data_IF_395379372025
#
_entry.id   IF_395379372025
#
_cell.length_a   1.000
_cell.length_b   1.000
_cell.length_c   1.000
_cell.angle_alpha   90.00
_cell.angle_beta   90.00
_cell.angle_gamma   90.00
#
_symmetry.space_group_name_H-M   'P 1'
#
loop_
_entity.id
_entity.type
_entity.pdbx_description
1 polymer ?
#
# COMPACT_ATOMS: atom_id res chain seq x y z
N UNK A 1 -52.33 -13.65 -1.88
CA UNK A 1 -51.16 -13.89 -2.89
C UNK A 1 -49.83 -13.42 -2.19
N UNK A 2 -49.34 -12.84 -0.51
CA UNK A 2 -48.29 -12.81 0.21
C UNK A 2 -47.87 -14.22 0.23
N UNK A 3 -48.63 -15.68 0.68
CA UNK A 3 -48.25 -16.58 1.39
C UNK A 3 -47.84 -17.82 0.11
N UNK A 4 -48.28 -17.39 -0.90
CA UNK A 4 -47.53 -17.99 -2.24
C UNK A 4 -45.84 -17.82 -2.23
N UNK A 5 -45.67 -16.21 -2.63
CA UNK A 5 -44.71 -16.00 -2.67
C UNK A 5 -43.64 -15.94 -1.36
N UNK A 6 -44.24 -16.71 -0.44
CA UNK A 6 -43.27 -16.55 0.96
C UNK A 6 -42.94 -18.43 0.85
N UNK A 7 -43.93 -18.97 0.35
CA UNK A 7 -43.77 -20.68 -0.29
C UNK A 7 -42.56 -20.65 -0.84
N UNK A 8 -42.76 -19.78 -2.02
CA UNK A 8 -41.75 -20.03 -2.85
C UNK A 8 -40.61 -19.71 -2.68
N UNK A 9 -40.07 -18.38 -2.16
CA UNK A 9 -38.92 -17.94 -1.51
C UNK A 9 -38.16 -18.76 -0.32
N UNK A 10 -39.53 -19.78 0.39
CA UNK A 10 -38.79 -20.98 1.60
C UNK A 10 -38.28 -22.11 0.82
N UNK A 11 -39.11 -22.57 -0.66
CA UNK A 11 -38.77 -23.26 -1.11
C UNK A 11 -37.18 -23.26 -1.74
N UNK A 12 -36.93 -21.73 -2.73
CA UNK A 12 -35.30 -21.59 -3.32
C UNK A 12 -34.60 -21.43 -2.30
N UNK A 13 -34.95 -20.93 -0.27
CA UNK A 13 -34.03 -20.88 0.40
C UNK A 13 -33.64 -22.34 1.05
N UNK A 14 -34.64 -22.93 0.77
CA UNK A 14 -34.43 -24.95 0.81
C UNK A 14 -33.41 -25.34 0.13
N UNK A 15 -33.73 -25.14 -1.45
CA UNK A 15 -32.68 -25.45 -2.41
C UNK A 15 -31.40 -25.05 -2.70
N UNK A 16 -31.25 -23.36 -2.27
CA UNK A 16 -30.23 -22.81 -2.13
C UNK A 16 -29.30 -23.55 -1.02
N UNK A 17 -29.44 -23.91 0.43
CA UNK A 17 -29.16 -24.17 1.17
C UNK A 17 -28.73 -25.56 1.33
N UNK A 18 -29.42 -26.01 0.78
CA UNK A 18 -29.13 -27.90 0.15
C UNK A 18 -27.95 -27.82 -0.40
N UNK A 19 -27.55 -26.90 -1.34
CA UNK A 19 -26.14 -26.95 -2.00
C UNK A 19 -25.09 -26.33 -1.88
N UNK A 20 -24.25 -27.38 -0.83
CA UNK A 20 -23.31 -26.59 -0.55
C UNK A 20 -22.58 -25.84 -1.20
N UNK A 21 -21.99 -26.23 -2.41
CA UNK A 21 -21.28 -25.58 -3.47
C UNK A 21 -21.80 -24.13 -4.27
N UNK A 22 -23.06 -24.29 -3.98
CA UNK A 22 -23.76 -22.98 -4.58
C UNK A 22 -23.22 -21.67 -3.19
N UNK A 23 -23.51 -22.01 -1.31
CA UNK A 23 -23.41 -21.48 -0.88
C UNK A 23 -21.99 -20.97 -0.59
N UNK A 24 -20.95 -21.94 -0.68
CA UNK A 24 -19.67 -21.71 -0.74
C UNK A 24 -19.17 -20.82 -1.91
N UNK A 25 -19.88 -20.89 -3.25
CA UNK A 25 -19.70 -19.79 -4.33
C UNK A 25 -20.05 -18.25 -4.11
N UNK A 26 -21.16 -18.18 -3.13
CA UNK A 26 -21.64 -17.26 -3.02
C UNK A 26 -20.88 -15.97 -2.38
N UNK A 27 -19.95 -16.72 -1.30
CA UNK A 27 -19.06 -16.32 -0.95
C UNK A 27 -18.02 -15.59 -1.02
N UNK A 28 -17.83 -16.75 -2.08
CA UNK A 28 -15.94 -16.88 -2.42
C UNK A 28 -16.02 -16.25 -3.77
N UNK A 29 -16.91 -15.95 -4.81
CA UNK A 29 -16.90 -15.08 -5.80
C UNK A 29 -16.63 -13.90 -5.64
N UNK A 30 -17.52 -13.42 -4.90
CA UNK A 30 -17.07 -11.58 -4.33
C UNK A 30 -15.99 -11.53 -3.30
N UNK A 31 -15.30 -12.56 -2.92
CA UNK A 31 -14.56 -11.98 -2.24
C UNK A 31 -13.40 -11.77 -3.27
N UNK A 32 -13.05 -13.25 -3.94
CA UNK A 32 -11.85 -12.95 -5.25
C UNK A 32 -12.20 -11.53 -6.30
N UNK A 33 -13.40 -11.70 -6.08
CA UNK A 33 -13.83 -10.17 -6.98
C UNK A 33 -13.37 -9.03 -6.97
N UNK A 34 -13.67 -8.97 -5.15
CA UNK A 34 -12.87 -7.76 -4.19
C UNK A 34 -11.93 -7.94 -4.38
N UNK A 35 -10.95 -8.78 -4.45
CA UNK A 35 -9.23 -9.01 -4.13
C UNK A 35 -8.71 -8.25 -5.58
N UNK A 36 -9.51 -9.07 -6.84
CA UNK A 36 -8.63 -8.41 -7.94
C UNK A 36 -9.17 -7.11 -8.37
N UNK A 37 -10.33 -6.57 -7.78
CA UNK A 37 -10.47 -5.10 -7.89
C UNK A 37 -9.51 -4.68 -7.11
N UNK A 38 -9.24 -4.84 -5.71
CA UNK A 38 -8.69 -4.35 -4.70
C UNK A 38 -6.91 -4.39 -5.66
N UNK A 39 -6.28 -5.01 -5.99
CA UNK A 39 -5.05 -5.23 -6.97
C UNK A 39 -5.25 -4.61 -8.08
N UNK A 40 -6.30 -4.96 -8.51
CA UNK A 40 -5.87 -3.69 -10.34
C UNK A 40 -6.07 -1.85 -10.36
N UNK A 41 -7.04 -1.88 -8.79
CA UNK A 41 -6.80 -0.35 -8.17
C UNK A 41 -6.13 0.01 -7.45
N UNK A 42 -5.65 -0.70 -6.02
CA UNK A 42 -4.91 -0.39 -5.54
C UNK A 42 -3.19 -0.11 -5.89
N UNK A 43 -2.89 -0.84 -7.09
CA UNK A 43 -1.61 -1.17 -7.22
C UNK A 43 -1.64 -2.72 -6.42
N UNK A 44 -0.54 -3.75 -7.23
CA UNK A 44 -0.38 -5.27 -6.85
C UNK A 44 0.53 -5.04 -5.44
N UNK A 45 0.83 -4.85 -4.66
CA UNK A 45 1.14 -4.24 -3.65
C UNK A 45 1.92 -2.78 -3.95
N UNK A 46 1.97 -1.84 -2.53
CA UNK A 46 2.39 -0.94 -2.28
C UNK A 46 4.01 -1.79 -2.55
N UNK A 47 4.76 -1.56 -3.67
CA UNK A 47 6.29 -2.75 -3.99
C UNK A 47 6.58 -2.21 -2.41
N UNK A 48 6.70 -3.04 -1.48
CA UNK A 48 7.87 -3.12 -0.34
C UNK A 48 8.79 -2.61 -1.34
N UNK A 49 9.62 -1.26 -0.93
CA UNK A 49 10.45 -0.78 -1.55
C UNK A 49 11.73 -1.97 -1.34
N UNK A 50 12.31 -2.02 -2.70
CA UNK A 50 13.09 -3.25 -3.03
C UNK A 50 14.04 -3.75 -1.74
N UNK A 51 14.14 -5.02 -1.31
CA UNK A 51 15.08 -4.46 0.09
C UNK A 51 16.37 -4.36 -0.42
N UNK A 52 16.61 -3.79 -1.59
CA UNK A 52 17.79 -3.21 -2.42
C UNK A 52 18.19 -1.58 -2.58
N UNK A 53 17.11 -1.47 -2.33
CA UNK A 53 16.35 -0.02 -3.28
C UNK A 53 16.94 0.70 -2.03
N UNK A 54 18.25 1.93 -2.51
CA UNK A 54 18.80 2.90 -1.59
C UNK A 54 17.97 4.09 -2.08
N UNK A 55 18.35 5.29 -1.05
CA UNK A 55 17.35 6.52 -1.13
C UNK A 55 18.58 7.39 -0.84
N UNK A 56 18.39 8.32 -2.10
CA UNK A 56 19.32 9.36 -1.97
C UNK A 56 18.93 10.68 -1.29
N UNK A 57 19.57 11.34 -0.30
CA UNK A 57 19.26 12.51 0.56
C UNK A 57 20.32 13.34 0.72
N UNK A 58 19.74 14.55 -0.04
CA UNK A 58 20.79 15.83 0.27
C UNK A 58 20.97 16.32 1.58
N UNK A 59 21.61 16.81 2.11
CA UNK A 59 21.57 17.39 3.34
C UNK A 59 22.30 18.92 3.18
N UNK A 60 21.19 20.09 3.75
CA UNK A 60 22.14 21.17 3.83
C UNK A 60 22.20 21.48 5.30
N UNK A 61 23.26 22.40 6.07
CA UNK A 61 23.98 21.96 7.24
C UNK A 61 24.47 23.57 7.18
N UNK A 62 23.77 24.59 7.25
CA UNK A 62 24.00 26.25 6.82
C UNK A 62 24.62 26.67 8.19
N UNK A 63 23.92 26.19 9.25
CA UNK A 63 24.34 26.46 10.66
C UNK A 63 25.73 26.18 11.51
N UNK A 64 26.29 25.14 10.89
CA UNK A 64 27.53 24.08 10.95
C UNK A 64 26.96 23.91 12.36
N UNK A 65 26.25 23.80 13.33
CA UNK A 65 26.03 23.51 14.52
C UNK A 65 26.03 22.28 14.73
N UNK A 66 26.43 21.63 16.13
CA UNK A 66 26.77 20.44 16.63
C UNK A 66 25.95 19.36 16.79
N UNK A 67 24.69 20.22 16.63
CA UNK A 67 23.36 19.38 16.55
C UNK A 67 23.18 18.58 14.98
N UNK A 68 23.62 19.69 14.05
CA UNK A 68 23.05 19.10 12.67
C UNK A 68 24.31 18.61 12.34
N UNK A 69 25.44 18.39 12.75
CA UNK A 69 26.61 17.87 12.59
C UNK A 69 26.26 15.84 12.97
N UNK A 70 25.50 16.21 14.10
CA UNK A 70 24.92 14.60 14.77
C UNK A 70 24.12 13.93 14.01
N UNK A 71 22.96 14.80 13.70
CA UNK A 71 21.93 14.63 12.57
C UNK A 71 22.65 13.79 11.55
N UNK A 72 23.59 14.65 10.79
CA UNK A 72 24.08 13.94 9.30
C UNK A 72 24.64 12.45 9.84
N UNK A 73 25.28 12.64 10.90
CA UNK A 73 26.21 11.24 11.33
C UNK A 73 25.43 10.38 11.44
N UNK A 74 24.12 10.36 12.11
CA UNK A 74 23.11 9.54 12.49
C UNK A 74 22.42 8.61 11.03
N UNK A 75 21.97 9.86 10.90
CA UNK A 75 21.47 9.67 9.03
C UNK A 75 22.66 8.57 7.73
N UNK A 76 23.50 9.11 8.11
CA UNK A 76 24.61 8.14 7.43
C UNK A 76 25.06 7.00 8.09
N UNK A 77 24.33 6.37 8.89
CA UNK A 77 24.49 5.06 9.54
C UNK A 77 23.35 4.30 9.29
N UNK A 78 21.88 4.95 8.88
CA UNK A 78 21.21 4.56 8.28
C UNK A 78 20.93 3.58 7.50
N UNK A 79 20.86 2.34 7.33
CA UNK A 79 20.94 1.62 6.30
C UNK A 79 19.82 2.14 4.95
N UNK A 80 20.69 1.69 3.38
CA UNK A 80 19.52 2.52 2.68
C UNK A 80 19.64 3.85 2.36
N UNK A 81 19.93 4.57 3.11
CA UNK A 81 20.01 5.94 2.78
C UNK A 81 21.82 6.50 2.90
N UNK A 82 21.57 6.58 0.95
CA UNK A 82 22.74 7.62 0.76
C UNK A 82 23.02 8.95 0.44
N UNK A 83 23.81 9.45 2.13
CA UNK A 83 24.03 10.99 2.47
C UNK A 83 24.74 11.26 1.92
N UNK A 84 24.49 12.49 1.23
CA UNK A 84 25.12 13.77 0.46
C UNK A 84 24.95 15.10 1.53
N UNK A 85 26.15 16.09 1.90
CA UNK A 85 25.64 17.01 2.44
C UNK A 85 26.18 18.10 0.88
N UNK A 86 25.57 18.19 1.10
CA UNK A 86 25.67 19.81 -0.51
C UNK A 86 25.15 21.06 0.13
N UNK A 87 25.63 22.26 -0.83
CA UNK A 87 25.26 23.62 -0.37
C UNK A 87 23.53 23.89 -0.59
N UNK A 88 23.35 24.86 -0.41
CA UNK A 88 21.69 25.43 -0.38
C UNK A 88 21.44 25.84 -1.94
N UNK A 89 22.41 25.79 -2.76
CA UNK A 89 21.86 26.19 -4.37
C UNK A 89 21.85 24.60 -5.22
N UNK A 90 22.53 24.05 -4.51
CA UNK A 90 22.85 22.69 -5.15
C UNK A 90 21.16 21.76 -5.20
N UNK A 91 21.05 21.67 -3.15
CA UNK A 91 19.86 20.75 -3.01
C UNK A 91 18.58 21.64 -3.36
N UNK A 92 18.55 22.89 -3.88
CA UNK A 92 17.11 23.82 -4.71
C UNK A 92 17.46 23.29 -5.84
N UNK A 93 18.42 23.31 -6.31
CA UNK A 93 18.33 22.92 -8.04
C UNK A 93 17.84 21.28 -8.13
N UNK A 94 18.10 20.49 -7.38
CA UNK A 94 18.21 18.97 -7.52
C UNK A 94 16.60 19.12 -6.90
N UNK A 95 15.68 20.01 -6.04
CA UNK A 95 14.52 19.55 -5.95
C UNK A 95 13.66 20.16 -7.17
N UNK A 96 14.05 21.30 -7.65
CA UNK A 96 13.66 21.90 -9.13
C UNK A 96 13.35 20.69 -10.61
N UNK A 97 14.58 19.66 -10.19
CA UNK A 97 14.48 18.84 -11.33
C UNK A 97 13.67 17.56 -10.84
N UNK A 98 12.85 17.09 -10.25
CA UNK A 98 12.08 16.03 -9.26
C UNK A 98 10.67 16.45 -10.08
#
# INVERSE_FOLDING_TARGET
MIPKAIAIALAYLQMIARNRSFLIQMFVIPIMLTFIIGQAIGGGSDELPDPTTTWRVNIVNEDAGQLGLRLIEYVKKTPRLDVQVVDRQTAMDAVARA
#
